data_IF_222222385776
#
_entry.id   IF_222222385776
#
_cell.length_a   1.000
_cell.length_b   1.000
_cell.length_c   1.000
_cell.angle_alpha   90.00
_cell.angle_beta   90.00
_cell.angle_gamma   90.00
#
_symmetry.space_group_name_H-M   'P 1'
#
loop_
_entity.id
_entity.type
_entity.pdbx_description
1 polymer ?
#
# COMPACT_ATOMS: atom_id res chain seq x y z
N UNK A 1 -15.21 -6.89 -30.63
CA UNK A 1 -15.15 -7.28 -29.38
C UNK A 1 -13.76 -6.86 -28.37
N UNK A 2 -14.11 -5.18 -28.38
CA UNK A 2 -13.19 -5.33 -27.41
C UNK A 2 -12.29 -5.41 -26.06
N UNK A 3 -12.15 -6.32 -26.05
CA UNK A 3 -11.47 -7.15 -24.28
C UNK A 3 -10.66 -5.77 -23.90
N UNK A 4 -11.19 -4.94 -23.03
CA UNK A 4 -10.16 -4.39 -21.64
C UNK A 4 -10.05 -5.50 -20.80
N UNK A 5 -8.49 -4.78 -20.16
CA UNK A 5 -8.17 -5.88 -20.08
C UNK A 5 -8.11 -5.95 -17.61
N UNK A 6 -8.31 -4.36 -17.85
CA UNK A 6 -8.56 -4.26 -16.60
C UNK A 6 -10.16 -3.76 -16.77
N UNK A 7 -11.20 -5.45 -16.24
CA UNK A 7 -12.43 -4.93 -15.78
C UNK A 7 -13.11 -3.50 -15.21
N UNK A 8 -14.07 -3.22 -15.45
CA UNK A 8 -14.54 -2.11 -14.16
C UNK A 8 -14.73 -3.05 -12.71
N UNK A 9 -13.85 -2.00 -11.81
CA UNK A 9 -13.91 -2.52 -10.23
C UNK A 9 -15.39 -2.48 -9.76
N UNK A 10 -15.83 -3.30 -9.17
CA UNK A 10 -16.32 -2.98 -7.79
C UNK A 10 -16.50 -1.79 -7.33
N UNK A 11 -17.68 -0.92 -7.02
CA UNK A 11 -18.02 -0.56 -6.02
C UNK A 11 -17.84 -0.50 -4.65
N UNK A 12 -17.34 0.28 -3.83
CA UNK A 12 -17.27 0.05 -2.04
C UNK A 12 -18.47 -0.73 -1.55
N UNK A 13 -20.12 0.12 -2.14
CA UNK A 13 -20.84 -0.59 -2.12
C UNK A 13 -21.36 -2.02 -2.49
N UNK A 14 -21.33 -2.26 -3.76
CA UNK A 14 -21.40 -3.58 -3.87
C UNK A 14 -20.19 -4.48 -3.78
N UNK A 15 -18.93 -4.38 -3.00
CA UNK A 15 -18.66 -4.34 -2.19
C UNK A 15 -18.68 -5.27 -1.04
N UNK A 16 -19.44 -4.38 0.22
CA UNK A 16 -19.79 -4.82 1.00
C UNK A 16 -21.24 -5.58 0.43
N UNK A 17 -22.43 -5.51 -0.51
CA UNK A 17 -23.66 -6.19 -0.10
C UNK A 17 -22.59 -7.54 -0.55
N UNK A 18 -21.62 -8.00 -1.49
CA UNK A 18 -21.07 -9.10 -1.49
C UNK A 18 -20.64 -9.73 -0.09
N UNK A 19 -19.76 -9.11 0.79
CA UNK A 19 -19.30 -9.55 1.89
C UNK A 19 -20.97 -10.30 2.82
N UNK A 20 -21.74 -9.09 2.43
CA UNK A 20 -22.95 -9.86 3.60
C UNK A 20 -22.88 -10.87 2.77
N UNK A 21 -23.51 -11.24 1.59
CA UNK A 21 -24.03 -12.57 1.07
C UNK A 21 -23.44 -13.75 1.15
N UNK A 22 -22.12 -12.85 0.80
CA UNK A 22 -21.09 -15.19 0.92
C UNK A 22 -21.17 -14.96 2.30
N UNK A 23 -20.97 -14.02 3.36
CA UNK A 23 -20.64 -14.40 4.97
C UNK A 23 -22.30 -15.27 5.26
N UNK A 24 -23.00 -14.99 4.51
CA UNK A 24 -24.65 -15.35 4.93
C UNK A 24 -24.66 -16.38 4.66
N UNK A 25 -24.37 -16.64 3.06
CA UNK A 25 -24.33 -18.43 2.38
C UNK A 25 -22.98 -19.37 3.04
N UNK A 26 -21.78 -18.96 3.53
CA UNK A 26 -21.11 -19.41 4.28
C UNK A 26 -20.94 -20.03 5.88
N UNK A 27 -21.24 -18.59 6.25
CA UNK A 27 -21.05 -18.98 7.76
C UNK A 27 -22.26 -18.62 8.96
N UNK A 28 -23.40 -17.59 8.05
CA UNK A 28 -24.71 -17.51 9.17
C UNK A 28 -25.41 -18.83 8.81
N UNK A 29 -25.95 -19.34 7.66
CA UNK A 29 -26.89 -20.15 7.27
C UNK A 29 -26.00 -21.57 7.96
N UNK A 30 -25.06 -21.87 7.94
CA UNK A 30 -24.46 -22.82 8.47
C UNK A 30 -24.28 -23.09 10.37
N UNK A 31 -24.67 -22.09 10.74
CA UNK A 31 -24.55 -22.07 12.51
C UNK A 31 -22.57 -21.47 12.48
N UNK A 32 -22.06 -20.88 11.45
CA UNK A 32 -20.79 -20.93 11.68
C UNK A 32 -20.66 -18.95 12.51
N UNK A 33 -21.42 -18.50 13.32
CA UNK A 33 -21.17 -17.22 13.55
C UNK A 33 -20.23 -16.95 13.75
N UNK A 34 -19.81 -17.93 15.48
CA UNK A 34 -18.39 -17.61 15.80
C UNK A 34 -17.10 -17.26 14.82
N UNK A 35 -17.01 -18.08 14.37
CA UNK A 35 -16.10 -17.50 13.53
C UNK A 35 -15.64 -16.59 12.58
N UNK A 36 -17.01 -15.97 12.47
CA UNK A 36 -17.05 -14.58 11.84
C UNK A 36 -16.26 -13.43 13.04
N UNK A 37 -16.64 -13.22 14.04
CA UNK A 37 -16.65 -12.91 15.19
C UNK A 37 -15.21 -12.99 15.25
N UNK A 38 -14.79 -13.99 15.31
CA UNK A 38 -13.07 -14.09 15.47
C UNK A 38 -12.38 -13.55 15.06
N UNK A 39 -12.76 -12.36 13.76
CA UNK A 39 -12.29 -11.78 12.86
C UNK A 39 -12.64 -10.78 12.76
N UNK A 40 -13.51 -10.01 13.37
CA UNK A 40 -13.94 -9.04 13.45
C UNK A 40 -13.24 -7.62 13.14
N UNK A 41 -12.46 -7.79 13.62
CA UNK A 41 -10.84 -6.81 13.28
C UNK A 41 -11.08 -6.73 12.17
N UNK A 42 -10.56 -7.81 11.46
CA UNK A 42 -10.01 -7.77 9.85
C UNK A 42 -11.29 -7.11 9.19
N UNK A 43 -12.78 -8.06 9.27
CA UNK A 43 -13.82 -7.76 8.68
C UNK A 43 -14.15 -6.04 9.27
N UNK A 44 -14.23 -5.29 9.97
CA UNK A 44 -14.51 -3.99 10.38
C UNK A 44 -13.28 -3.06 9.90
N UNK A 45 -12.46 -3.35 9.37
CA UNK A 45 -11.03 -3.05 8.50
C UNK A 45 -11.58 -3.28 7.21
N UNK A 46 -11.56 -3.96 6.61
CA UNK A 46 -12.15 -4.38 5.29
C UNK A 46 -13.81 -3.24 4.94
N UNK A 47 -14.46 -3.38 5.60
CA UNK A 47 -15.82 -2.67 6.08
C UNK A 47 -15.65 -1.57 5.90
N UNK A 48 -14.58 -0.45 6.35
CA UNK A 48 -14.91 0.85 6.41
C UNK A 48 -13.62 1.44 5.76
N UNK A 49 -12.67 0.40 4.61
CA UNK A 49 -11.38 1.17 3.74
C UNK A 49 -12.39 1.09 2.49
N UNK A 50 -12.45 2.16 2.05
CA UNK A 50 -12.89 2.08 0.73
C UNK A 50 -11.90 2.34 0.17
N UNK A 51 -11.26 1.48 -1.36
CA UNK A 51 -9.84 1.56 -1.77
C UNK A 51 -10.49 1.88 -3.43
N UNK A 52 -11.72 2.35 -4.11
CA UNK A 52 -12.21 2.17 -5.36
C UNK A 52 -11.46 2.97 -5.78
N UNK A 53 -10.59 4.10 -5.10
CA UNK A 53 -9.37 4.99 -6.30
C UNK A 53 -8.33 4.35 -6.81
N UNK A 54 -7.87 2.75 -5.99
CA UNK A 54 -7.34 1.84 -6.34
C UNK A 54 -7.03 1.77 -7.99
N UNK A 55 -8.39 1.33 -8.39
CA UNK A 55 -8.76 1.15 -9.52
C UNK A 55 -8.19 2.36 -10.58
N UNK A 56 -8.60 3.15 -10.21
CA UNK A 56 -8.22 4.63 -11.19
C UNK A 56 -6.74 5.37 -11.27
N UNK A 57 -6.01 4.57 -10.16
CA UNK A 57 -4.74 5.23 -9.78
C UNK A 57 -3.70 4.62 -10.54
N UNK A 58 -4.25 3.06 -10.96
CA UNK A 58 -3.70 1.83 -11.27
C UNK A 58 -4.02 2.10 -13.03
N UNK A 59 -5.02 2.28 -13.30
CA UNK A 59 -5.37 2.54 -15.03
C UNK A 59 -4.55 2.41 -16.20
N UNK A 60 -3.32 3.73 -15.50
CA UNK A 60 -2.30 2.94 -16.51
C UNK A 60 -1.32 2.33 -16.62
N UNK A 61 -1.36 1.03 -15.52
CA UNK A 61 -0.36 0.41 -15.47
C UNK A 61 -0.97 -1.13 -16.14
N UNK A 62 -1.84 -1.42 -16.65
CA UNK A 62 -2.27 -2.02 -17.22
C UNK A 62 -2.74 -1.91 -18.97
N UNK A 63 -2.37 -3.02 -19.88
CA UNK A 63 -2.47 -3.00 -21.38
C UNK A 63 -4.12 -2.19 -21.24
N UNK A 64 -3.89 -1.36 -22.23
CA UNK A 64 -5.95 -1.09 -22.58
C UNK A 64 -6.20 -2.77 -22.96
N UNK A 65 -5.38 -3.24 -24.02
CA UNK A 65 -5.95 -4.34 -24.82
C UNK A 65 -5.27 -5.42 -25.27
N UNK A 66 -3.99 -5.60 -24.50
CA UNK A 66 -3.18 -6.65 -24.77
C UNK A 66 -3.00 -7.71 -23.15
N UNK A 67 -3.21 -9.06 -23.75
CA UNK A 67 -2.22 -9.67 -22.59
C UNK A 67 -4.03 -10.88 -22.10
N UNK A 68 -3.98 -11.63 -21.52
CA UNK A 68 -4.94 -12.10 -20.57
C UNK A 68 -5.84 -10.70 -19.62
N UNK A 69 -7.39 -11.03 -19.43
CA UNK A 69 -8.04 -10.35 -18.21
C UNK A 69 -7.52 -10.37 -16.95
N UNK A 70 -6.80 -8.65 -16.29
CA UNK A 70 -6.20 -8.95 -15.22
C UNK A 70 -7.81 -9.08 -14.19
N UNK A 71 -6.74 -9.94 -12.80
CA UNK A 71 -8.28 -9.77 -11.36
C UNK A 71 -8.24 -8.26 -11.27
N UNK A 72 -9.45 -7.93 -10.50
CA UNK A 72 -9.78 -6.76 -10.20
C UNK A 72 -8.58 -6.42 -8.85
N UNK A 73 -7.69 -5.31 -9.52
CA UNK A 73 -6.15 -4.70 -8.92
C UNK A 73 -7.04 -4.37 -7.32
N UNK A 74 -8.33 -3.93 -7.08
CA UNK A 74 -8.91 -3.48 -5.60
C UNK A 74 -8.81 -4.37 -5.04
N UNK A 75 -9.45 -5.53 -5.36
CA UNK A 75 -9.24 -7.00 -4.34
C UNK A 75 -8.12 -7.61 -4.34
N UNK A 76 -7.32 -7.67 -4.75
CA UNK A 76 -6.02 -7.87 -4.52
C UNK A 76 -5.36 -6.79 -3.64
N UNK A 77 -5.29 -5.61 -3.73
CA UNK A 77 -4.79 -4.55 -3.19
C UNK A 77 -5.32 -5.11 -1.73
N UNK A 78 -6.74 -4.78 -1.55
CA UNK A 78 -7.39 -5.67 -0.28
C UNK A 78 -6.88 -7.12 0.20
N UNK A 79 -6.82 -7.73 -0.62
CA UNK A 79 -6.42 -9.06 0.10
C UNK A 79 -4.45 -8.54 0.57
N UNK A 80 -3.68 -7.75 0.06
CA UNK A 80 -2.19 -7.69 0.42
C UNK A 80 -2.40 -7.12 1.84
N UNK A 81 -3.46 -5.64 2.02
CA UNK A 81 -3.84 -5.25 3.21
C UNK A 81 -4.31 -6.45 4.30
N UNK A 82 -5.29 -7.07 3.89
CA UNK A 82 -5.82 -8.24 4.90
C UNK A 82 -4.37 -9.47 5.49
N UNK A 83 -3.66 -9.38 4.16
CA UNK A 83 -2.20 -10.39 4.37
C UNK A 83 -1.13 -9.42 5.62
N UNK A 84 -0.97 -8.12 5.73
CA UNK A 84 -0.22 -7.42 6.31
C UNK A 84 -0.94 -7.10 7.80
N UNK A 85 -2.26 -7.09 7.74
CA UNK A 85 -2.98 -7.09 9.03
C UNK A 85 -3.09 -8.47 9.89
N UNK A 86 -3.35 -9.82 9.28
CA UNK A 86 -3.11 -10.82 9.55
C UNK A 86 -1.36 -11.50 9.86
N UNK A 87 -0.76 -10.42 9.87
CA UNK A 87 0.59 -10.76 9.82
C UNK A 87 1.31 -11.86 9.13
N UNK A 88 0.86 -12.35 8.03
CA UNK A 88 1.04 -12.97 7.38
C UNK A 88 2.26 -12.25 6.41
N UNK A 89 3.30 -12.93 6.04
CA UNK A 89 4.52 -12.52 5.65
C UNK A 89 5.04 -13.47 4.52
N UNK A 90 4.54 -14.42 3.62
CA UNK A 90 4.70 -15.66 2.48
C UNK A 90 3.29 -15.23 1.82
N UNK A 91 3.36 -15.16 0.52
CA UNK A 91 2.62 -14.72 -0.30
C UNK A 91 1.85 -16.28 -0.48
N UNK A 92 2.31 -17.35 -0.88
CA UNK A 92 2.64 -18.71 -1.11
C UNK A 92 1.80 -19.28 0.48
N UNK A 93 1.84 -19.17 1.64
CA UNK A 93 1.22 -19.37 2.51
C UNK A 93 -0.34 -18.83 2.76
N UNK A 94 -0.06 -17.31 2.26
CA UNK A 94 -1.41 -16.10 2.17
C UNK A 94 -2.43 -16.97 1.05
N UNK A 95 -2.05 -17.38 0.12
CA UNK A 95 -2.83 -18.26 -1.54
C UNK A 95 -3.35 -19.56 -0.52
N UNK A 96 -2.54 -20.42 0.29
CA UNK A 96 -2.80 -21.71 0.69
C UNK A 96 -4.32 -21.36 2.23
N UNK A 97 -4.38 -19.90 2.63
CA UNK A 97 -4.89 -19.64 3.34
C UNK A 97 -6.42 -18.79 2.68
N UNK A 98 -6.19 -18.29 1.51
CA UNK A 98 -7.33 -18.33 0.90
C UNK A 98 -8.06 -19.46 0.24
N UNK A 99 -7.39 -20.36 -0.05
CA UNK A 99 -7.78 -21.82 -0.41
C UNK A 99 -8.39 -22.40 0.57
N UNK A 100 -8.21 -22.46 1.36
CA UNK A 100 -8.26 -23.02 2.95
C UNK A 100 -9.47 -22.79 4.08
N UNK A 101 -9.65 -21.44 3.65
CA UNK A 101 -10.29 -20.74 4.49
C UNK A 101 -11.50 -19.79 4.24
N UNK A 102 -12.20 -19.91 3.53
CA UNK A 102 -13.18 -19.12 2.72
C UNK A 102 -13.29 -17.24 3.11
N UNK A 103 -13.33 -17.16 4.79
CA UNK A 103 -13.05 -16.01 5.18
C UNK A 103 -12.52 -15.62 4.18
N UNK A 104 -10.65 -15.60 4.26
CA UNK A 104 -10.42 -14.79 4.02
C UNK A 104 -9.97 -14.46 2.29
N UNK A 105 -11.06 -15.45 1.62
CA UNK A 105 -11.42 -15.28 0.11
C UNK A 105 -12.38 -14.53 0.55
N UNK A 106 -13.65 -14.41 1.20
CA UNK A 106 -14.70 -13.36 1.30
C UNK A 106 -14.35 -11.59 1.70
N UNK A 107 -13.48 -11.85 2.35
CA UNK A 107 -12.60 -10.33 2.99
C UNK A 107 -12.51 -9.63 1.85
N UNK A 108 -11.33 -10.51 1.07
CA UNK A 108 -10.71 -9.87 -0.12
C UNK A 108 -11.29 -9.25 -0.82
N UNK A 109 -12.24 -9.91 -1.09
CA UNK A 109 -13.53 -9.80 -2.53
C UNK A 109 -13.61 -10.82 -3.39
N UNK A 110 -12.65 -11.65 -3.16
CA UNK A 110 -12.59 -13.11 -3.82
C UNK A 110 -14.28 -14.15 -3.65
N UNK A 111 -14.50 -14.87 -4.57
CA UNK A 111 -15.68 -16.14 -4.12
C UNK A 111 -14.82 -17.01 -3.46
N UNK A 112 -14.96 -17.40 -2.68
CA UNK A 112 -14.26 -18.74 -2.33
C UNK A 112 -14.12 -19.77 -3.11
N UNK A 113 -14.48 -20.20 -4.05
CA UNK A 113 -13.88 -20.96 -4.91
C UNK A 113 -13.05 -20.61 -6.38
N UNK A 114 -13.04 -19.16 -6.51
CA UNK A 114 -12.46 -18.17 -7.18
C UNK A 114 -11.47 -17.76 -6.74
N UNK A 115 -10.40 -18.34 -6.33
CA UNK A 115 -9.17 -17.09 -5.93
C UNK A 115 -8.04 -17.18 -6.44
N UNK A 116 -7.37 -15.84 -6.42
CA UNK A 116 -5.75 -15.64 -6.82
C UNK A 116 -4.71 -16.88 -6.72
N UNK A 117 -4.21 -17.08 -8.02
CA UNK A 117 -2.42 -18.01 -7.91
C UNK A 117 -1.70 -17.29 -7.09
N UNK A 118 -0.59 -17.56 -6.51
CA UNK A 118 0.67 -16.51 -6.45
C UNK A 118 1.20 -15.72 -7.20
N UNK A 119 1.23 -16.36 -8.49
CA UNK A 119 1.92 -15.68 -9.61
C UNK A 119 1.08 -14.20 -9.98
N UNK A 120 -0.54 -14.43 -9.41
CA UNK A 120 -1.31 -13.08 -9.74
C UNK A 120 -0.95 -12.09 -8.81
N UNK A 121 -0.63 -12.66 -7.14
CA UNK A 121 0.29 -11.94 -6.72
C UNK A 121 1.35 -10.72 -6.69
N UNK A 122 2.44 -11.88 -6.81
CA UNK A 122 3.17 -11.24 -7.86
C UNK A 122 3.20 -10.33 -9.29
N UNK A 123 2.69 -10.62 -9.95
CA UNK A 123 2.36 -9.25 -11.00
C UNK A 123 1.70 -8.21 -10.42
N UNK A 124 0.68 -8.31 -9.65
CA UNK A 124 0.52 -7.30 -9.13
C UNK A 124 1.42 -6.38 -8.13
N UNK A 125 2.36 -7.12 -7.42
CA UNK A 125 3.26 -6.45 -6.47
C UNK A 125 4.34 -5.85 -7.75
N UNK A 126 4.67 -6.52 -9.00
CA UNK A 126 5.70 -5.96 -9.80
C UNK A 126 4.32 -4.52 -10.81
N UNK A 127 3.34 -4.42 -11.08
CA UNK A 127 2.65 -3.23 -11.36
C UNK A 127 2.50 -1.78 -10.50
N UNK A 128 2.80 -1.99 -8.87
CA UNK A 128 2.84 -1.13 -7.83
C UNK A 128 4.14 -0.83 -7.50
N UNK A 129 5.07 -1.47 -8.18
CA UNK A 129 6.59 -0.67 -8.31
C UNK A 129 6.91 -0.01 -9.92
N UNK A 130 7.19 0.95 -9.47
CA UNK A 130 7.65 1.92 -10.99
C UNK A 130 9.51 1.37 -11.61
N UNK A 131 9.75 1.18 -10.85
CA UNK A 131 11.26 0.40 -11.06
C UNK A 131 11.13 -0.23 -12.36
N UNK A 132 12.11 0.08 -13.06
CA UNK A 132 12.17 -1.07 -14.11
C UNK A 132 13.25 -2.07 -13.90
N UNK A 133 13.93 -2.08 -12.84
CA UNK A 133 15.35 -3.24 -12.22
C UNK A 133 14.77 -3.05 -10.85
N UNK A 134 15.29 -4.48 -10.45
CA UNK A 134 15.42 -4.01 -8.45
C UNK A 134 16.76 -3.74 -8.21
N UNK A 135 17.95 -3.52 -8.77
CA UNK A 135 18.72 -2.41 -8.28
C UNK A 135 18.49 -0.65 -8.28
N UNK A 136 17.56 -0.47 -7.72
CA UNK A 136 17.66 0.72 -7.77
C UNK A 136 19.21 2.55 -7.68
N UNK A 137 20.46 1.30 -7.33
CA UNK A 137 21.51 1.95 -6.96
C UNK A 137 22.72 0.80 -7.65
N UNK A 138 23.83 1.06 -8.54
CA UNK A 138 24.69 0.89 -9.03
C UNK A 138 25.63 0.91 -7.78
N UNK A 139 25.57 1.32 -6.76
CA UNK A 139 27.12 1.35 -6.08
C UNK A 139 26.48 0.86 -4.37
N UNK A 140 27.36 -0.26 -4.24
CA UNK A 140 27.50 -0.56 -3.00
C UNK A 140 28.08 0.26 -2.11
N UNK A 141 27.08 0.88 -1.34
CA UNK A 141 27.41 2.31 0.47
C UNK A 141 28.92 1.93 0.30
N UNK A 142 29.74 2.71 0.39
CA UNK A 142 30.82 2.84 1.33
C UNK A 142 30.01 2.84 3.17
N UNK A 143 31.01 2.07 3.86
CA UNK A 143 30.37 2.09 5.70
C UNK A 143 30.69 3.78 5.63
N UNK A 144 29.50 4.20 6.45
CA UNK A 144 29.35 5.15 6.92
C UNK A 144 30.45 5.52 8.66
N UNK A 145 31.46 6.21 8.56
CA UNK A 145 32.16 6.75 9.67
C UNK A 145 30.85 7.13 11.45
N UNK A 146 30.79 6.51 11.92
CA UNK A 146 29.90 7.25 13.04
C UNK A 146 30.47 8.38 13.51
N UNK A 147 29.22 9.07 13.39
CA UNK A 147 29.32 10.95 13.72
C UNK A 147 30.51 11.08 15.11
N UNK A 148 31.35 12.41 15.05
CA UNK A 148 31.83 12.22 16.40
C UNK A 148 31.12 12.68 18.02
N UNK A 149 31.41 12.14 18.72
CA UNK A 149 30.13 12.49 20.16
C UNK A 149 30.27 14.07 19.99
N UNK A 150 29.10 14.66 21.09
CA UNK A 150 29.37 15.64 21.82
C UNK A 150 30.34 15.83 22.54
N UNK A 151 30.68 17.18 23.14
CA UNK A 151 31.51 16.99 24.02
C UNK A 151 31.45 16.20 25.93
N UNK A 152 29.60 16.31 25.81
CA UNK A 152 29.36 16.33 27.14
C UNK A 152 28.41 15.13 26.57
N UNK A 153 27.92 14.09 27.57
CA UNK A 153 26.84 13.41 27.85
C UNK A 153 25.62 14.31 27.88
N UNK A 154 24.36 14.28 26.78
CA UNK A 154 23.60 14.52 26.25
C UNK A 154 23.95 16.22 25.38
N UNK A 155 25.10 15.86 24.86
CA UNK A 155 25.34 17.22 23.70
C UNK A 155 25.11 16.37 22.14
N UNK A 156 24.27 17.66 21.79
CA UNK A 156 24.30 16.88 20.14
C UNK A 156 25.93 17.19 19.53
N UNK A 157 26.09 16.16 18.80
CA UNK A 157 27.09 15.97 17.84
C UNK A 157 27.31 17.32 17.14
N UNK A 158 28.73 17.66 17.19
CA UNK A 158 29.01 18.79 16.35
C UNK A 158 28.50 19.02 15.23
N UNK A 159 27.82 19.97 14.78
CA UNK A 159 27.94 19.99 12.65
C UNK A 159 29.14 20.50 12.15
N UNK A 160 29.29 19.20 11.46
CA UNK A 160 30.26 19.28 10.53
C UNK A 160 30.65 20.59 9.39
N UNK A 161 29.29 21.38 9.20
CA UNK A 161 28.95 22.19 8.09
C UNK A 161 27.89 23.27 8.77
N UNK A 162 28.74 24.54 9.49
CA UNK A 162 27.73 25.27 9.84
C UNK A 162 26.83 25.87 9.31
N UNK A 163 25.14 26.17 8.97
CA UNK A 163 24.38 26.99 8.36
C UNK A 163 24.24 25.99 7.00
N UNK A 164 24.51 24.83 7.10
CA UNK A 164 23.85 23.89 5.65
C UNK A 164 22.36 23.79 5.66
N UNK A 165 21.44 23.85 6.30
CA UNK A 165 19.96 24.32 6.05
C UNK A 165 20.03 25.67 5.53
N UNK A 166 20.38 26.56 5.90
CA UNK A 166 19.95 27.75 4.93
C UNK A 166 20.64 27.95 3.50
N UNK A 167 21.99 27.16 3.79
CA UNK A 167 22.14 26.88 1.78
C UNK A 167 21.67 26.01 1.68
N UNK A 168 21.22 24.93 2.08
CA UNK A 168 20.12 24.02 1.16
C UNK A 168 18.97 24.64 0.73
N UNK A 169 18.44 25.21 1.44
CA UNK A 169 17.14 26.01 1.71
C UNK A 169 17.68 26.97 0.04
N UNK A 170 18.44 28.03 0.25
CA UNK A 170 18.75 29.28 -0.43
C UNK A 170 19.02 28.44 -1.95
N UNK A 171 19.78 27.01 -2.21
CA UNK A 171 19.71 26.48 -2.78
C UNK A 171 18.34 25.99 -3.47
N UNK A 172 17.95 25.39 -3.24
CA UNK A 172 16.36 24.81 -3.19
C UNK A 172 15.09 25.95 -4.21
N UNK A 173 15.76 27.57 -3.28
CA UNK A 173 14.86 28.32 -3.59
C UNK A 173 15.17 28.89 -5.48
N UNK A 174 16.85 28.97 -5.48
CA UNK A 174 17.56 28.87 -6.47
C UNK A 174 17.33 28.62 -7.84
N UNK A 175 17.30 27.07 -7.41
CA UNK A 175 17.21 25.58 -8.16
C UNK A 175 16.35 24.93 -7.72
N UNK A 176 14.69 24.91 -8.06
CA UNK A 176 13.92 24.06 -7.97
C UNK A 176 14.02 22.87 -8.47
N UNK A 177 13.77 21.57 -7.38
CA UNK A 177 14.30 20.44 -8.09
C UNK A 177 12.88 19.87 -9.20
N UNK A 178 13.37 19.74 -9.99
CA UNK A 178 12.44 18.19 -10.94
C UNK A 178 12.73 16.91 -10.36
N UNK A 179 11.02 16.88 -9.59
CA UNK A 179 10.53 15.85 -9.19
C UNK A 179 10.72 14.69 -10.28
N UNK A 180 11.08 13.64 -10.41
CA UNK A 180 11.21 12.56 -11.19
C UNK A 180 10.21 11.62 -10.75
N UNK A 181 9.25 10.77 -11.47
CA UNK A 181 8.67 9.64 -10.91
C UNK A 181 9.43 8.90 -10.35
N UNK A 182 9.38 8.30 -9.18
CA UNK A 182 9.74 6.90 -8.59
C UNK A 182 9.50 6.01 -8.05
N UNK A 183 9.79 4.89 -8.02
CA UNK A 183 9.37 3.42 -7.82
C UNK A 183 8.40 3.23 -6.93
N UNK A 184 8.21 4.13 -5.86
CA UNK A 184 7.37 4.04 -4.96
C UNK A 184 6.07 4.94 -4.97
N UNK A 185 5.80 5.81 -6.15
CA UNK A 185 5.43 6.76 -6.16
C UNK A 185 3.52 6.26 -6.28
N UNK A 186 3.26 5.87 -7.04
CA UNK A 186 1.87 4.68 -7.31
C UNK A 186 1.34 4.25 -5.87
N UNK A 187 2.44 3.71 -5.26
CA UNK A 187 1.83 3.34 -3.31
C UNK A 187 1.81 4.44 -2.53
N UNK A 188 2.22 5.65 -3.17
CA UNK A 188 2.27 6.66 -2.23
C UNK A 188 0.98 7.42 -2.21
N UNK A 189 0.26 7.47 -3.70
CA UNK A 189 -0.54 7.90 -4.48
C UNK A 189 -1.70 7.20 -3.63
N UNK A 190 -1.86 5.73 -3.73
CA UNK A 190 -3.00 5.08 -3.20
C UNK A 190 -2.79 5.75 -1.69
N UNK A 191 -1.61 5.51 -0.92
CA UNK A 191 -1.99 5.96 0.53
C UNK A 191 -2.59 6.92 0.84
N UNK A 192 -2.05 7.99 -0.28
CA UNK A 192 -2.68 9.08 -0.03
C UNK A 192 -4.45 9.53 -0.56
N UNK A 193 -4.48 9.02 -1.32
CA UNK A 193 -6.28 8.88 -1.97
C UNK A 193 -6.89 7.88 -1.17
N UNK A 194 -6.60 6.57 -0.44
CA UNK A 194 -7.48 6.10 -0.04
C UNK A 194 -7.33 5.93 1.50
N UNK A 195 -6.44 6.85 2.28
CA UNK A 195 -6.16 6.79 3.42
C UNK A 195 -6.14 8.05 4.02
N UNK A 196 -5.25 9.18 4.16
CA UNK A 196 -5.04 10.02 4.20
C UNK A 196 -6.32 11.10 3.87
N UNK A 197 -6.25 11.24 2.77
CA UNK A 197 -7.36 12.22 2.68
C UNK A 197 -8.75 11.68 3.31
N UNK A 198 -8.78 10.60 3.24
CA UNK A 198 -10.61 10.19 3.91
C UNK A 198 -10.16 9.99 5.49
N UNK A 199 -9.10 9.94 5.90
CA UNK A 199 -8.81 10.34 7.46
C UNK A 199 -8.99 12.03 7.98
N UNK A 200 -8.29 12.79 7.05
CA UNK A 200 -8.54 13.98 7.09
C UNK A 200 -9.97 14.26 7.21
N UNK A 201 -10.70 14.12 6.30
CA UNK A 201 -12.13 14.53 6.06
C UNK A 201 -12.98 13.80 7.42
N UNK A 202 -12.50 12.99 7.71
CA UNK A 202 -13.21 12.22 9.11
C UNK A 202 -12.50 12.90 10.41
N UNK A 203 -11.86 13.77 10.23
CA UNK A 203 -11.08 14.85 11.79
C UNK A 203 -10.12 14.00 12.18
N UNK A 204 -9.79 12.81 11.53
CA UNK A 204 -8.54 12.03 12.49
C UNK A 204 -6.82 12.92 12.51
N UNK A 205 -6.80 13.80 11.57
CA UNK A 205 -5.20 13.81 11.64
C UNK A 205 -5.25 15.43 12.50
N UNK A 206 -6.69 15.83 13.01
CA UNK A 206 -6.56 16.94 13.42
C UNK A 206 -6.76 18.33 13.00
N UNK A 207 -5.72 19.05 13.01
CA UNK A 207 -5.69 20.11 12.55
C UNK A 207 -4.95 20.77 11.05
N UNK A 208 -5.28 20.17 9.52
CA UNK A 208 -4.64 19.76 8.90
C UNK A 208 -4.04 21.54 8.14
N UNK A 209 -4.33 22.18 9.09
CA UNK A 209 -3.51 23.75 8.65
C UNK A 209 -1.96 24.05 9.56
N UNK A 210 -2.36 22.97 10.63
CA UNK A 210 -0.66 23.14 11.41
C UNK A 210 -0.58 21.41 11.48
N UNK A 211 -0.30 20.91 10.45
CA UNK A 211 0.51 19.30 10.08
C UNK A 211 1.99 19.90 10.40
N UNK A 212 2.51 19.12 11.58
CA UNK A 212 3.95 18.87 11.86
C UNK A 212 4.86 17.60 10.72
N UNK A 213 5.65 18.04 10.18
CA UNK A 213 6.40 17.03 9.53
C UNK A 213 7.18 16.05 10.22
N UNK A 214 7.17 14.66 10.25
CA UNK A 214 7.91 13.51 10.61
C UNK A 214 8.71 13.20 9.38
N UNK A 215 9.71 12.81 9.67
CA UNK A 215 10.44 11.98 8.39
C UNK A 215 11.02 10.74 9.26
N UNK A 216 11.11 9.50 8.84
CA UNK A 216 11.34 8.34 8.94
C UNK A 216 12.45 7.52 7.94
N UNK A 217 13.60 7.09 8.08
CA UNK A 217 14.55 6.84 7.12
C UNK A 217 13.95 5.31 6.51
N UNK A 218 13.85 5.33 5.16
CA UNK A 218 13.09 3.91 4.18
C UNK A 218 14.76 3.74 4.02
N UNK A 219 14.82 2.05 3.55
CA UNK A 219 15.52 1.36 3.08
C UNK A 219 15.33 2.11 1.51
N UNK A 220 14.27 2.16 0.95
CA UNK A 220 14.06 2.74 -0.58
C UNK A 220 15.12 4.49 -0.75
N UNK A 221 15.52 4.65 -1.61
CA UNK A 221 15.71 5.83 -2.23
C UNK A 221 14.49 6.69 -2.00
N UNK A 222 14.58 7.51 -1.22
CA UNK A 222 13.91 8.71 -1.27
C UNK A 222 13.95 10.01 -1.56
N UNK A 223 13.88 11.05 -1.98
CA UNK A 223 14.41 12.54 -2.11
C UNK A 223 15.28 12.77 -0.40
N UNK A 224 14.72 12.15 0.78
CA UNK A 224 15.52 12.21 1.59
C UNK A 224 16.78 11.78 1.88
N UNK A 225 16.73 10.40 1.69
CA UNK A 225 17.93 9.32 1.72
C UNK A 225 18.86 9.59 0.27
N UNK A 226 20.12 10.63 0.73
CA UNK A 226 20.98 10.55 -0.35
C UNK A 226 21.85 9.75 0.22
#
# INVERSE_FOLDING_TARGET
>A
MVIFMLKSSRSHQEFQQFVVEQLKVHYFLPGLTPTVLLHQRELASVWVTDLSKVATILNNSYSPNKGAPSRDPVDLFRSLLLMELTQERSIDDWVNNLKAFPIWAILSGFHPNDVPGVGTFYDFLKRLWLATSAHISSKVRKPRRKPKKGKKKGDKSPLKKPGAVKRLVNRLLKHPPIFKSRPHDLLQQIFKECFVIPSAQKGLLGNINNLSIAGDGTSVRTGASR
#
